data_IF_407985549990
#
_entry.id   IF_407985549990
#
_cell.length_a   1.000
_cell.length_b   1.000
_cell.length_c   1.000
_cell.angle_alpha   90.00
_cell.angle_beta   90.00
_cell.angle_gamma   90.00
#
_symmetry.space_group_name_H-M   'P 1'
#
loop_
_entity.id
_entity.type
_entity.pdbx_description
1 polymer ?
#
# COMPACT_ATOMS: atom_id res chain seq x y z
N UNK A 1 -2.77 -8.79 2.91
CA UNK A 1 -3.70 -8.60 4.38
C UNK A 1 -4.97 -8.57 3.60
N UNK A 2 -6.29 -8.95 4.48
CA UNK A 2 -7.56 -8.60 3.74
C UNK A 2 -8.26 -7.94 4.93
N UNK A 3 -8.52 -6.79 4.11
CA UNK A 3 -9.41 -5.88 4.77
C UNK A 3 -10.50 -6.27 4.45
N UNK A 4 -11.32 -6.51 5.80
CA UNK A 4 -12.89 -7.32 6.38
C UNK A 4 -13.55 -5.89 6.24
N UNK A 5 -13.42 -4.53 6.26
CA UNK A 5 -14.28 -3.98 6.31
C UNK A 5 -13.93 -2.37 5.73
N UNK A 6 -14.58 -1.95 4.49
CA UNK A 6 -14.27 -0.57 4.34
C UNK A 6 -15.66 -0.09 4.41
N UNK A 7 -15.24 1.48 4.96
CA UNK A 7 -16.13 2.08 5.90
C UNK A 7 -16.77 3.27 5.07
N UNK A 8 -18.11 3.47 4.84
CA UNK A 8 -19.09 4.03 3.95
C UNK A 8 -19.00 5.63 4.49
N UNK A 9 -18.35 6.15 5.43
CA UNK A 9 -17.93 7.56 5.71
C UNK A 9 -16.83 7.73 6.50
N UNK A 10 -16.12 9.37 6.63
CA UNK A 10 -15.34 9.41 7.79
C UNK A 10 -15.91 9.22 8.71
N UNK A 11 -14.78 8.90 9.65
CA UNK A 11 -14.71 8.73 11.09
C UNK A 11 -15.10 10.09 11.82
N UNK A 12 -15.67 10.25 12.79
CA UNK A 12 -15.93 11.35 13.53
C UNK A 12 -14.38 12.05 14.50
N UNK A 13 -14.30 10.97 15.18
CA UNK A 13 -12.47 11.36 15.44
C UNK A 13 -11.92 10.91 14.58
N UNK A 14 -10.39 11.56 14.07
CA UNK A 14 -9.34 11.28 13.63
C UNK A 14 -8.29 11.59 13.96
N UNK A 15 -7.40 10.68 14.23
CA UNK A 15 -5.94 10.37 15.25
C UNK A 15 -5.12 11.51 15.31
N UNK A 16 -4.78 12.61 15.90
CA UNK A 16 -3.81 13.52 15.69
C UNK A 16 -2.85 12.80 15.02
N UNK A 17 -2.43 13.74 14.02
CA UNK A 17 -0.92 13.54 13.42
C UNK A 17 0.27 13.00 14.18
N UNK A 18 1.07 12.17 14.16
CA UNK A 18 2.47 11.87 14.61
C UNK A 18 3.12 12.14 14.10
N UNK A 19 4.44 12.51 14.50
CA UNK A 19 5.98 12.67 14.30
C UNK A 19 6.31 10.50 13.02
N UNK A 20 6.17 10.66 11.84
CA UNK A 20 6.16 9.88 11.48
C UNK A 20 7.85 9.28 11.62
N UNK A 21 8.16 7.53 11.89
CA UNK A 21 9.28 7.80 12.10
C UNK A 21 9.81 6.23 11.15
N UNK A 22 10.61 5.78 10.18
CA UNK A 22 10.93 4.70 9.86
C UNK A 22 10.35 3.93 10.04
N UNK A 23 10.02 2.69 9.72
CA UNK A 23 9.05 1.50 10.57
C UNK A 23 10.03 0.34 10.97
N UNK A 24 10.48 0.15 11.99
CA UNK A 24 10.50 -0.87 12.39
C UNK A 24 10.01 -2.11 12.27
N UNK A 25 10.94 -3.54 12.22
CA UNK A 25 10.35 -4.77 11.55
C UNK A 25 9.50 -5.31 13.06
N UNK A 26 9.28 -4.50 14.33
CA UNK A 26 8.66 -4.72 15.51
C UNK A 26 7.61 -4.42 15.21
N UNK A 27 7.89 -2.97 14.42
CA UNK A 27 6.00 -2.35 14.25
C UNK A 27 5.32 -3.06 13.33
N UNK A 28 6.26 -3.62 11.78
CA UNK A 28 5.40 -4.02 11.05
C UNK A 28 4.92 -5.66 11.92
N UNK A 29 5.03 -7.08 13.00
CA UNK A 29 5.02 -7.68 13.03
C UNK A 29 4.11 -7.60 14.18
N UNK A 30 3.99 -6.17 14.70
CA UNK A 30 2.83 -5.86 15.81
C UNK A 30 1.27 -5.33 15.30
N UNK A 31 1.29 -4.78 14.17
CA UNK A 31 0.80 -4.95 12.81
C UNK A 31 0.14 -5.87 12.55
N UNK A 32 0.68 -6.71 11.98
CA UNK A 32 0.22 -7.98 11.31
C UNK A 32 -0.75 -8.88 12.04
N UNK A 33 -0.14 -8.41 13.53
CA UNK A 33 -1.23 -9.50 14.68
C UNK A 33 -2.41 -8.28 15.06
N UNK A 34 -2.58 -6.88 15.42
CA UNK A 34 -3.11 -6.56 15.28
C UNK A 34 -3.61 -5.50 14.37
N UNK A 35 -4.74 -6.09 13.40
CA UNK A 35 -5.12 -6.04 12.15
C UNK A 35 -6.24 -4.69 12.60
N UNK A 36 -5.71 -3.59 12.08
CA UNK A 36 -7.00 -2.26 11.48
C UNK A 36 -8.04 -2.97 10.63
N UNK A 37 -9.20 -3.29 10.89
CA UNK A 37 -9.93 -3.48 10.07
C UNK A 37 -11.09 -2.98 9.51
N UNK A 38 -10.58 -1.96 9.87
CA UNK A 38 -11.68 -0.50 8.85
C UNK A 38 -11.01 0.75 8.21
N UNK A 39 -10.67 0.34 7.04
CA UNK A 39 -9.88 1.58 6.00
C UNK A 39 -10.93 2.47 5.37
N UNK A 40 -10.73 3.57 4.28
CA UNK A 40 -11.69 4.14 3.95
C UNK A 40 -11.52 3.40 2.53
N UNK A 41 -10.83 2.77 2.00
CA UNK A 41 -9.82 2.44 0.93
C UNK A 41 -8.95 0.78 0.62
N UNK A 42 -8.60 0.79 -0.81
CA UNK A 42 -7.62 0.80 -1.23
C UNK A 42 -7.16 0.90 -2.30
N UNK A 43 -5.85 0.92 -2.40
CA UNK A 43 -4.96 1.07 -3.70
C UNK A 43 -4.39 0.16 -4.41
N UNK A 44 -4.39 0.01 -5.72
CA UNK A 44 -3.36 -1.19 -6.20
C UNK A 44 -2.96 -0.59 -7.47
N UNK A 45 -1.66 -0.21 -7.67
CA UNK A 45 -0.90 -0.10 -8.57
C UNK A 45 -0.22 -1.31 -9.40
N UNK A 46 -0.49 -2.24 -10.18
CA UNK A 46 -0.15 -3.36 -10.30
C UNK A 46 1.13 -3.55 -11.04
N UNK A 47 1.37 -2.67 -11.92
CA UNK A 47 3.23 -2.73 -12.58
C UNK A 47 4.11 -3.17 -11.46
N UNK A 48 3.75 -2.49 -10.07
CA UNK A 48 4.57 -2.68 -8.94
C UNK A 48 4.24 -3.24 -7.77
N UNK A 49 3.33 -4.13 -8.46
CA UNK A 49 2.42 -5.16 -7.05
C UNK A 49 2.58 -4.61 -6.07
N UNK A 50 1.88 -3.29 -5.88
CA UNK A 50 1.14 -2.87 -4.84
C UNK A 50 -0.35 -2.86 -4.84
N UNK A 51 -0.66 -3.12 -3.51
CA UNK A 51 -1.90 -3.81 -3.22
C UNK A 51 -2.01 -3.49 -1.47
N UNK A 52 -2.59 -2.28 -0.83
CA UNK A 52 -2.36 -1.55 0.22
C UNK A 52 -3.93 -0.87 0.56
N UNK A 53 -4.25 -1.06 1.95
CA UNK A 53 -5.20 -0.81 2.14
C UNK A 53 -5.04 1.15 2.23
N UNK A 54 -6.06 2.14 2.31
CA UNK A 54 -5.74 3.53 2.55
C UNK A 54 -6.73 3.53 4.10
N UNK A 55 -6.00 4.08 5.20
CA UNK A 55 -6.35 4.21 6.47
C UNK A 55 -6.48 5.91 7.17
N UNK A 56 -7.54 5.89 7.84
CA UNK A 56 -7.53 7.75 8.07
C UNK A 56 -6.68 7.75 9.34
N UNK A 57 -6.14 8.49 9.49
CA UNK A 57 -5.17 9.75 10.56
C UNK A 57 -3.47 9.24 10.43
N UNK A 58 -2.92 10.03 10.73
CA UNK A 58 -1.67 10.05 9.75
C UNK A 58 -0.42 8.99 11.31
N UNK A 59 -0.79 7.91 11.79
CA UNK A 59 -0.23 7.04 12.91
C UNK A 59 0.65 6.08 12.37
N UNK A 60 2.00 5.58 13.57
CA UNK A 60 2.73 4.83 13.37
C UNK A 60 1.81 3.61 12.65
N UNK A 61 0.75 3.37 13.45
CA UNK A 61 0.51 1.79 13.74
C UNK A 61 -0.35 1.59 12.10
N UNK A 62 -1.20 2.34 11.62
CA UNK A 62 -1.73 2.61 10.47
C UNK A 62 -0.87 2.54 9.17
N UNK A 63 0.02 3.55 9.18
CA UNK A 63 1.53 3.56 8.19
C UNK A 63 2.00 1.94 8.29
N UNK A 64 2.07 1.22 9.37
CA UNK A 64 2.62 0.27 9.64
C UNK A 64 1.65 -1.16 9.39
N UNK A 65 0.39 -0.72 8.64
CA UNK A 65 -0.46 -1.30 8.39
C UNK A 65 -0.52 -1.53 6.95
N UNK A 66 -0.33 0.03 6.19
CA UNK A 66 -0.79 -0.30 4.89
C UNK A 66 -0.11 1.67 4.49
N UNK A 67 -1.30 2.32 3.76
CA UNK A 67 -1.60 3.92 3.51
C UNK A 67 -2.41 4.66 4.28
N UNK A 68 -2.13 5.70 4.37
CA UNK A 68 -3.10 6.77 4.60
C UNK A 68 -3.43 8.11 4.03
N UNK A 69 -4.83 8.31 4.24
CA UNK A 69 -5.31 9.54 3.01
C UNK A 69 -4.75 10.35 4.29
N UNK A 70 -3.76 11.90 3.81
CA UNK A 70 -3.11 12.79 4.28
C UNK A 70 -3.75 13.52 4.66
N UNK A 71 -4.85 13.74 3.80
CA UNK A 71 -5.71 15.23 4.17
C UNK A 71 -6.94 13.99 3.72
N UNK A 72 -7.64 13.73 5.49
CA UNK A 72 -9.08 13.00 5.13
C UNK A 72 -10.15 13.69 4.68
N UNK A 73 -10.18 15.35 5.12
CA UNK A 73 -11.20 15.91 4.31
C UNK A 73 -11.17 15.95 2.75
N UNK A 74 -10.88 15.46 2.10
CA UNK A 74 -10.65 15.69 1.14
C UNK A 74 -10.84 14.16 0.36
N UNK A 75 -12.01 14.45 -0.38
CA UNK A 75 -12.60 13.10 -1.23
C UNK A 75 -12.47 13.20 -2.70
N UNK A 76 -11.99 11.80 -3.41
CA UNK A 76 -11.71 11.99 -4.89
C UNK A 76 -12.95 12.11 -5.70
N UNK A 77 -14.17 12.74 -5.32
CA UNK A 77 -15.30 13.28 -5.76
C UNK A 77 -14.95 14.71 -5.99
N UNK A 78 -14.41 15.76 -5.10
CA UNK A 78 -14.46 16.90 -5.22
C UNK A 78 -13.20 17.66 -4.99
N UNK A 79 -12.15 16.84 -4.57
CA UNK A 79 -10.37 17.54 -4.31
C UNK A 79 -9.62 16.14 -4.97
N UNK A 80 -8.36 16.39 -5.00
CA UNK A 80 -7.24 15.45 -5.45
C UNK A 80 -6.97 14.74 -4.15
N UNK A 81 -7.35 13.59 -4.23
CA UNK A 81 -6.50 12.59 -3.25
C UNK A 81 -5.16 12.16 -2.64
N UNK A 82 -4.61 12.75 -1.75
CA UNK A 82 -3.19 11.92 -1.13
C UNK A 82 -2.84 11.20 -0.25
N UNK A 83 -2.34 9.93 -1.13
CA UNK A 83 -2.02 8.40 -0.13
C UNK A 83 -0.38 8.87 0.16
N UNK A 84 -0.52 8.43 1.61
CA UNK A 84 0.93 7.97 1.98
C UNK A 84 1.08 6.86 2.56
N UNK A 85 2.55 6.41 2.20
CA UNK A 85 2.32 5.21 3.11
C UNK A 85 4.04 4.77 3.08
N UNK A 86 4.72 3.77 3.62
CA UNK A 86 5.60 3.61 4.56
C UNK A 86 6.57 3.05 3.05
N UNK A 87 8.25 3.14 3.37
CA UNK A 87 9.55 2.52 2.12
C UNK A 87 9.93 1.69 3.18
N UNK A 88 10.28 0.27 3.18
CA UNK A 88 10.81 -0.59 3.99
C UNK A 88 12.10 -0.91 3.65
N UNK A 89 12.88 -0.72 4.98
CA UNK A 89 14.24 -0.85 4.10
C UNK A 89 14.99 -2.46 3.82
N UNK A 90 14.33 -3.29 4.46
CA UNK A 90 14.80 -4.73 3.91
C UNK A 90 14.05 -5.27 2.52
N UNK A 91 12.86 -5.04 2.08
CA UNK A 91 12.26 -5.13 0.87
C UNK A 91 11.37 -3.58 -0.21
N UNK A 92 11.71 -3.09 -0.59
CA UNK A 92 11.15 -2.20 -1.19
C UNK A 92 9.73 -2.86 -2.09
N UNK A 93 9.32 -3.94 -2.04
CA UNK A 93 8.45 -4.42 -2.41
C UNK A 93 7.03 -4.29 -1.47
N UNK A 94 7.78 -4.17 0.00
CA UNK A 94 6.78 -3.99 1.03
C UNK A 94 6.25 -2.82 1.48
N UNK A 95 5.12 -2.67 1.75
CA UNK A 95 4.04 -1.80 1.62
C UNK A 95 4.22 -0.60 0.35
N UNK A 96 4.91 0.72 0.16
CA UNK A 96 4.27 1.57 0.10
C UNK A 96 5.96 1.83 -1.54
N UNK A 97 6.80 1.34 -1.09
CA UNK A 97 8.27 1.65 -1.30
C UNK A 97 8.38 1.66 -3.01
N UNK A 98 7.41 0.59 -3.67
CA UNK A 98 7.09 0.01 -4.35
C UNK A 98 6.67 1.46 -5.68
N UNK A 99 5.78 2.34 -5.33
CA UNK A 99 5.82 2.86 -6.41
C UNK A 99 6.91 4.22 -6.70
N UNK A 100 7.69 3.82 -6.33
CA UNK A 100 9.21 4.96 -7.13
C UNK A 100 9.69 4.17 -8.24
N UNK A 101 8.72 3.03 -8.41
CA UNK A 101 9.32 2.51 -9.66
C UNK A 101 7.79 2.63 -10.75
N UNK A 102 7.34 3.03 -10.13
CA UNK A 102 5.97 3.94 -11.24
C UNK A 102 6.35 4.50 -12.48
N UNK A 103 6.54 3.98 -13.76
CA UNK A 103 6.88 4.63 -14.77
C UNK A 103 5.16 5.44 -15.11
N UNK A 104 5.58 6.93 -16.13
CA UNK A 104 4.72 7.47 -16.88
C UNK A 104 3.70 6.51 -17.81
N UNK A 105 2.52 7.14 -17.90
CA UNK A 105 1.32 6.17 -18.34
C UNK A 105 0.78 4.77 -17.32
N UNK A 106 1.27 4.27 -16.59
CA UNK A 106 1.49 3.05 -15.69
C UNK A 106 -0.19 3.23 -14.79
N UNK A 107 -0.92 2.00 -14.60
CA UNK A 107 -2.15 2.31 -14.45
C UNK A 107 -2.30 2.20 -13.01
N UNK A 108 -3.05 3.45 -11.62
CA UNK A 108 -3.16 2.97 -10.94
C UNK A 108 -4.80 2.82 -10.54
N UNK A 109 -5.24 2.09 -9.51
CA UNK A 109 -6.55 1.69 -9.09
C UNK A 109 -6.95 2.01 -7.89
N UNK A 110 -8.04 2.67 -7.63
CA UNK A 110 -7.94 3.40 -5.94
C UNK A 110 -9.37 2.90 -5.95
N UNK A 111 -10.06 2.16 -4.66
CA UNK A 111 -11.38 1.81 -3.87
C UNK A 111 -11.16 2.93 -2.76
N UNK A 112 -12.00 3.97 -2.63
CA UNK A 112 -12.61 4.68 -2.20
C UNK A 112 -13.94 4.65 -1.25
N UNK A 113 -14.04 4.56 -0.41
CA UNK A 113 -15.66 3.73 0.60
C UNK A 113 -15.88 2.79 -0.63
N UNK A 114 -17.55 2.98 -1.46
CA UNK A 114 -18.08 2.22 -2.51
C UNK A 114 -17.43 2.42 -3.64
N UNK A 115 -17.19 4.06 -4.11
CA UNK A 115 -16.37 3.94 -5.24
C UNK A 115 -15.17 3.70 -5.72
N UNK A 116 -15.38 3.41 -7.25
CA UNK A 116 -13.98 3.43 -7.74
C UNK A 116 -13.26 3.86 -8.87
N UNK A 117 -12.29 4.33 -9.04
CA UNK A 117 -11.24 5.12 -9.55
C UNK A 117 -9.89 4.43 -10.44
N UNK A 118 -9.80 4.96 -11.43
CA UNK A 118 -8.74 4.79 -12.30
C UNK A 118 -7.83 5.88 -12.49
N UNK A 119 -6.36 6.17 -12.30
CA UNK A 119 -5.38 6.60 -12.96
C UNK A 119 -4.39 6.71 -13.91
N UNK A 120 -4.13 7.56 -14.60
CA UNK A 120 -2.77 6.94 -15.36
C UNK A 120 -1.51 8.14 -14.38
N UNK A 121 -0.51 7.34 -14.17
CA UNK A 121 0.50 8.34 -13.92
C UNK A 121 1.10 9.12 -15.00
N UNK A 122 1.25 10.54 -14.75
CA UNK A 122 2.06 11.68 -15.61
C UNK A 122 3.32 11.84 -15.03
N UNK A 123 3.51 11.85 -13.79
CA UNK A 123 5.06 12.09 -13.31
C UNK A 123 5.24 11.41 -11.82
N UNK A 124 6.52 10.89 -11.93
CA UNK A 124 7.18 10.30 -11.24
C UNK A 124 8.69 10.83 -10.17
N UNK A 125 8.94 11.73 -9.43
CA UNK A 125 9.81 12.32 -9.17
C UNK A 125 10.07 12.82 -7.42
N UNK A 126 11.56 13.46 -7.48
CA UNK A 126 11.48 13.69 -6.01
C UNK A 126 11.24 14.96 -5.45
N UNK A 127 11.03 15.33 -4.21
CA UNK A 127 10.68 16.23 -3.43
C UNK A 127 11.07 16.70 -2.30
N UNK A 128 11.33 17.54 -2.22
CA UNK A 128 11.53 17.85 -0.39
C UNK A 128 10.32 18.08 0.44
N UNK A 129 10.37 17.32 1.69
CA UNK A 129 9.28 17.18 2.63
C UNK A 129 8.49 18.09 3.24
N UNK A 130 9.43 19.15 3.06
CA UNK A 130 9.00 20.51 3.03
C UNK A 130 8.25 21.50 1.90
N UNK A 131 8.19 21.03 0.85
CA UNK A 131 7.52 21.29 -0.51
C UNK A 131 6.19 20.98 -0.52
N UNK A 132 5.45 21.55 0.34
CA UNK A 132 3.89 21.18 0.65
C UNK A 132 3.37 22.10 -0.21
N UNK A 133 3.48 22.83 -0.96
CA UNK A 133 2.97 23.42 -2.24
C UNK A 133 2.87 22.62 -3.49
N UNK A 134 3.78 21.40 -3.04
CA UNK A 134 3.52 20.47 -4.13
C UNK A 134 2.18 19.79 -4.03
N UNK A 135 1.33 19.61 -3.07
CA UNK A 135 0.55 18.97 -2.98
C UNK A 135 -1.14 19.65 -2.65
N UNK A 136 -0.83 20.53 -3.34
CA UNK A 136 -2.27 21.48 -3.47
C UNK A 136 -3.22 21.02 -3.90
N UNK A 137 -4.24 21.19 -3.69
CA UNK A 137 -5.46 20.27 -4.30
C UNK A 137 -5.95 20.99 -5.94
N UNK A 138 -5.99 20.35 -6.59
CA UNK A 138 -6.01 20.43 -8.40
C UNK A 138 -6.94 19.68 -8.65
N UNK A 139 -8.16 19.48 -7.65
CA UNK A 139 -9.77 19.23 -7.86
C UNK A 139 -9.45 17.84 -8.29
N UNK A 140 -10.82 17.18 -8.23
CA UNK A 140 -10.89 15.87 -8.01
C UNK A 140 -9.84 14.74 -9.21
N UNK A 141 -9.77 15.31 -9.95
CA UNK A 141 -8.80 14.52 -11.35
C UNK A 141 -7.30 14.11 -10.86
N UNK A 142 -7.43 14.28 -9.91
CA UNK A 142 -5.59 14.20 -9.52
C UNK A 142 -5.57 13.18 -8.61
N UNK A 143 -4.73 12.91 -8.54
CA UNK A 143 -3.95 11.36 -7.35
C UNK A 143 -2.36 11.49 -6.98
N UNK A 144 -2.02 11.76 -5.94
CA UNK A 144 -0.69 12.48 -5.25
C UNK A 144 -0.57 10.72 -4.56
N UNK A 145 1.16 9.90 -4.81
CA UNK A 145 1.26 8.67 -4.07
C UNK A 145 2.51 9.76 -3.53
N UNK A 146 2.62 9.18 -2.14
CA UNK A 146 3.99 9.91 -1.69
C UNK A 146 4.46 8.55 -0.69
N UNK A 147 6.10 8.22 -1.03
CA UNK A 147 6.85 7.50 0.44
C UNK A 147 7.87 8.41 0.20
N UNK A 148 8.71 7.85 1.20
CA UNK A 148 10.13 8.31 1.05
C UNK A 148 11.11 7.76 0.22
N UNK A 149 11.82 8.60 -0.27
CA UNK A 149 13.06 8.02 -1.50
C UNK A 149 14.01 7.37 -0.90
N UNK A 150 14.54 6.60 0.28
CA UNK A 150 14.83 5.79 1.19
C UNK A 150 14.33 5.06 2.41
N UNK A 151 14.48 4.00 2.47
CA UNK A 151 14.25 3.68 3.59
C UNK A 151 14.69 3.66 5.19
N UNK A 152 15.93 4.85 4.88
CA UNK A 152 16.54 5.26 6.05
C UNK A 152 15.66 6.68 6.49
N UNK A 153 16.17 7.65 7.29
CA UNK A 153 15.87 9.13 7.59
C UNK A 153 15.94 9.42 6.22
N UNK A 154 15.67 10.52 5.62
CA UNK A 154 15.52 11.32 4.89
C UNK A 154 14.83 12.50 4.44
N UNK A 155 15.30 13.50 4.09
CA UNK A 155 14.46 14.96 3.82
C UNK A 155 13.81 14.79 2.56
N UNK A 156 14.22 13.48 2.26
CA UNK A 156 13.14 14.01 0.64
C UNK A 156 11.81 12.64 0.52
N UNK A 157 11.07 12.99 -0.56
CA UNK A 157 10.03 11.89 -0.65
C UNK A 157 9.97 11.99 -2.16
N UNK A 158 9.53 10.48 -2.22
CA UNK A 158 8.88 10.49 -4.04
C UNK A 158 7.74 11.05 -3.78
N UNK A 159 7.30 11.25 -4.75
CA UNK A 159 6.19 11.99 -5.39
C UNK A 159 5.38 11.75 -6.56
N UNK A 160 4.66 10.92 -7.01
CA UNK A 160 4.11 10.42 -7.93
C UNK A 160 2.52 11.18 -7.95
N UNK A 161 2.38 11.42 -9.07
CA UNK A 161 0.99 12.04 -9.96
C UNK A 161 0.69 11.56 -10.44
N UNK A 162 -0.63 11.29 -10.35
CA UNK A 162 -1.39 10.51 -11.38
C UNK A 162 -2.85 11.46 -11.60
N UNK A 163 -3.57 10.93 -13.40
CA UNK A 163 -4.37 11.91 -13.52
C UNK A 163 -5.63 10.76 -13.72
N UNK A 164 -6.80 11.38 -13.45
CA UNK A 164 -7.96 10.56 -13.56
C UNK A 164 -8.45 10.07 -14.76
N UNK A 165 -8.99 8.82 -14.97
CA UNK A 165 -9.50 8.32 -16.55
C UNK A 165 -10.97 8.67 -16.49
N UNK A 166 -11.47 9.50 -17.11
CA UNK A 166 -13.11 10.09 -16.80
C UNK A 166 -13.61 9.05 -17.72
N UNK A 167 -12.93 8.36 -19.51
CA UNK A 167 -13.81 8.38 -20.33
C UNK A 167 -14.21 6.48 -19.61
N UNK A 168 -13.79 5.90 -18.84
CA UNK A 168 -14.19 3.88 -18.56
C UNK A 168 -15.24 4.48 -17.67
N UNK A 169 -16.15 3.23 -18.21
CA UNK A 169 -17.47 2.61 -17.24
C UNK A 169 -16.72 2.55 -16.13
N UNK A 170 -18.07 2.95 -14.70
CA UNK A 170 -17.17 2.53 -13.08
C UNK A 170 -17.15 1.04 -13.31
N UNK A 171 -18.47 -0.14 -13.75
CA UNK A 171 -18.45 -1.86 -13.69
C UNK A 171 -16.50 -2.28 -14.62
N UNK A 172 -16.39 -1.38 -15.26
CA UNK A 172 -15.00 -1.51 -15.98
C UNK A 172 -13.91 -1.22 -14.83
N UNK A 173 -14.05 -0.20 -14.57
CA UNK A 173 -12.69 0.28 -13.51
C UNK A 173 -12.70 -0.83 -12.26
N UNK A 174 -14.56 -1.17 -11.48
CA UNK A 174 -14.17 -2.16 -10.67
C UNK A 174 -14.09 -3.54 -11.01
N UNK A 175 -14.33 -4.06 -12.10
CA UNK A 175 -13.65 -5.17 -12.48
C UNK A 175 -12.03 -4.98 -12.54
N UNK A 176 -11.31 -4.71 -13.36
CA UNK A 176 -9.94 -4.09 -13.42
C UNK A 176 -9.44 -3.99 -12.03
N UNK A 177 -10.23 -2.97 -11.62
CA UNK A 177 -9.64 -3.41 -9.53
C UNK A 177 -9.21 -4.88 -9.25
N UNK A 178 -10.42 -5.66 -9.39
CA UNK A 178 -10.38 -6.77 -8.62
C UNK A 178 -9.82 -7.87 -9.19
N UNK A 179 -10.22 -7.70 -10.82
CA UNK A 179 -8.85 -8.79 -11.69
C UNK A 179 -7.89 -8.36 -10.92
N UNK A 180 -6.75 -7.19 -11.21
CA UNK A 180 -5.26 -6.97 -11.18
C UNK A 180 -5.00 -6.98 -9.15
N UNK A 181 -5.90 -6.69 -8.40
CA UNK A 181 -5.72 -6.92 -7.14
C UNK A 181 -5.48 -8.82 -6.54
N UNK A 182 -6.13 -9.71 -7.50
CA UNK A 182 -6.64 -10.82 -7.16
C UNK A 182 -5.27 -11.10 -7.69
N UNK A 183 -4.19 -10.55 -9.08
CA UNK A 183 -3.50 -11.11 -9.63
C UNK A 183 -2.26 -11.49 -8.71
N UNK A 184 -2.02 -9.66 -8.18
CA UNK A 184 -1.08 -9.32 -7.00
C UNK A 184 -0.92 -10.32 -6.01
N UNK A 185 -2.29 -10.63 -5.59
CA UNK A 185 -2.10 -11.80 -4.04
C UNK A 185 -1.93 -13.13 -4.64
N UNK A 186 -2.11 -13.63 -5.75
CA UNK A 186 -1.90 -14.72 -6.56
C UNK A 186 0.05 -14.88 -6.44
N UNK A 187 0.04 -14.05 -7.07
CA UNK A 187 1.74 -13.31 -6.74
C UNK A 187 2.39 -13.41 -5.87
N UNK A 188 2.16 -13.10 -4.78
CA UNK A 188 2.52 -12.43 -3.39
C UNK A 188 2.62 -14.09 -2.53
N UNK A 189 1.54 -14.52 -2.80
CA UNK A 189 1.09 -15.70 -1.72
C UNK A 189 1.96 -16.99 -2.87
N UNK A 190 2.47 -17.39 -4.10
CA UNK A 190 2.77 -18.31 -4.81
C UNK A 190 4.24 -18.25 -4.05
N UNK A 191 5.12 -16.61 -4.13
CA UNK A 191 6.21 -16.07 -3.96
C UNK A 191 6.27 -16.53 -2.54
N UNK A 192 5.85 -16.41 -1.29
CA UNK A 192 5.90 -16.60 0.29
C UNK A 192 6.11 -18.30 0.18
N UNK A 193 4.97 -19.24 -1.08
CA UNK A 193 5.10 -20.31 -0.63
C UNK A 193 6.64 -21.43 -1.06
N UNK A 194 6.76 -20.44 -2.15
CA UNK A 194 8.19 -21.14 -2.86
C UNK A 194 9.32 -20.70 -1.91
N UNK A 195 9.62 -19.48 -1.40
CA UNK A 195 10.32 -18.45 -0.89
C UNK A 195 10.58 -19.32 0.84
N UNK A 196 9.52 -19.43 1.23
CA UNK A 196 9.62 -19.48 2.83
C UNK A 196 8.74 -21.29 3.52
N UNK A 197 7.80 -21.59 2.60
CA UNK A 197 7.33 -22.64 3.18
C UNK A 197 7.86 -23.76 2.59
N UNK A 198 8.21 -23.86 1.14
CA UNK A 198 8.50 -24.76 0.54
C UNK A 198 10.14 -25.07 1.24
N UNK A 199 10.78 -24.29 1.57
CA UNK A 199 12.43 -25.09 2.20
C UNK A 199 11.93 -25.13 3.37
N UNK A 200 10.81 -24.72 4.05
CA UNK A 200 10.38 -25.00 5.67
C UNK A 200 9.97 -26.58 6.03
N UNK A 201 9.45 -27.10 4.81
CA UNK A 201 9.10 -28.18 4.78
C UNK A 201 10.20 -28.86 4.12
N UNK A 202 11.08 -29.43 3.69
CA UNK A 202 12.35 -29.53 3.15
C UNK A 202 12.80 -29.93 4.41
N UNK A 203 13.53 -28.89 5.08
CA UNK A 203 13.96 -28.96 6.85
C UNK A 203 13.12 -29.96 7.29
N UNK A 204 12.42 -29.52 7.60
CA UNK A 204 11.51 -30.79 8.56
C UNK A 204 11.08 -32.03 8.00
N UNK A 205 10.97 -32.46 7.01
CA UNK A 205 11.39 -33.53 6.26
C UNK A 205 12.62 -34.18 6.85
N UNK A 206 13.70 -33.65 6.37
CA UNK A 206 15.06 -34.11 6.74
C UNK A 206 14.98 -34.30 8.43
N UNK A 207 14.59 -33.64 8.85
CA UNK A 207 14.82 -33.43 10.49
C UNK A 207 14.15 -34.91 10.80
N UNK A 208 12.85 -34.93 10.32
CA UNK A 208 11.95 -36.55 10.50
C UNK A 208 12.65 -37.63 10.16
N UNK A 209 13.05 -38.02 9.40
CA UNK A 209 13.92 -38.75 8.40
C UNK A 209 15.30 -39.10 9.36
N UNK A 210 15.67 -38.17 9.52
CA UNK A 210 17.04 -38.21 10.57
C UNK A 210 17.04 -38.83 12.16
N UNK A 211 15.46 -38.02 12.53
CA UNK A 211 15.19 -39.01 14.04
C UNK A 211 14.73 -40.33 13.67
N UNK A 212 13.70 -41.04 12.32
CA UNK A 212 14.03 -41.88 12.18
C UNK A 212 14.93 -42.65 12.05
N UNK A 213 16.02 -42.16 11.64
CA UNK A 213 17.56 -42.93 11.23
C UNK A 213 18.03 -42.91 12.62
N UNK A 214 18.11 -42.15 13.74
CA UNK A 214 18.61 -42.42 14.96
C UNK A 214 17.95 -43.67 15.96
N UNK A 215 16.30 -43.49 15.33
CA UNK A 215 15.27 -44.79 16.17
C UNK A 215 15.69 -45.58 15.65
N UNK A 216 16.19 -46.24 14.58
CA UNK A 216 16.50 -47.75 14.08
C UNK A 216 17.91 -48.02 14.12
N UNK A 217 18.69 -47.08 15.11
CA UNK A 217 20.14 -47.15 15.37
C UNK A 217 20.04 -47.99 16.94
#
# INVERSE_FOLDING_TARGET
MKIETIRTDLPKDVAVPEPIQAPRLKDILKASVNQNKSALGQIVAPSVAVSQPIFVGLTQENMAQGTVSLFPDRNPESHSLTIIGHHVQYDSSLLFGGIQELENGADVYVRYFDNYYAYKVESNRIIRETDLSELQDKGPNYLYLITCNSATETPYRVLVTAKKVTESPVKKVQAAFHEKQNAIQKKQTKTYCLKFLLPLLVVLILALVFLIYIWRL
#
